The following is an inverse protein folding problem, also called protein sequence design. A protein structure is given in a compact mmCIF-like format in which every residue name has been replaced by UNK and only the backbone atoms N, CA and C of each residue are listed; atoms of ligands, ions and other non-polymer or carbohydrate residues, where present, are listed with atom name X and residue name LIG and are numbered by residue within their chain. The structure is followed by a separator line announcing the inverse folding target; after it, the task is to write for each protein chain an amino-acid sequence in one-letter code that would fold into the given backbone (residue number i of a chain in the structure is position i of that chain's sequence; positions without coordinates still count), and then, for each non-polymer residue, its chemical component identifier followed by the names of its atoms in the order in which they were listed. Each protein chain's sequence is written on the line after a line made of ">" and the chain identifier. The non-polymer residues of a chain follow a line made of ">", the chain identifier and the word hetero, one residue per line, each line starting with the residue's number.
data_IF_593974825999
#
_entry.id   IF_593974825999
#
_cell.length_a   1.000
_cell.length_b   1.000
_cell.length_c   1.000
_cell.angle_alpha   90.00
_cell.angle_beta   90.00
_cell.angle_gamma   90.00
#
_symmetry.space_group_name_H-M   'P 1'
#
loop_
_entity.id
_entity.type
_entity.pdbx_description
1 polymer ?
#
# COMPACT_ATOMS: atom_id res chain seq x y z
N UNK A 1 8.98 15.97 -4.47
CA UNK A 1 8.34 15.53 -3.02
C UNK A 1 8.70 14.32 -3.33
N UNK A 2 9.41 13.96 -1.48
CA UNK A 2 10.17 13.12 -1.03
C UNK A 2 8.99 11.87 -1.02
N UNK A 3 9.45 10.59 -1.57
CA UNK A 3 8.87 9.42 -1.26
C UNK A 3 8.19 9.59 0.37
N UNK A 4 8.33 9.86 1.25
CA UNK A 4 8.08 10.34 2.54
C UNK A 4 6.68 11.20 2.71
N UNK A 5 6.71 12.01 1.90
CA UNK A 5 5.80 13.22 1.99
C UNK A 5 4.22 12.49 0.99
N UNK A 6 5.39 11.99 0.08
CA UNK A 6 4.40 10.79 -0.53
C UNK A 6 3.22 9.69 -0.25
N UNK A 7 3.74 9.14 0.26
CA UNK A 7 3.40 8.45 1.40
C UNK A 7 2.79 8.98 2.32
N UNK A 8 2.81 9.74 2.73
CA UNK A 8 1.83 10.72 4.11
C UNK A 8 0.78 11.18 2.89
N UNK A 9 0.59 11.83 1.98
CA UNK A 9 -0.43 12.30 1.03
C UNK A 9 -1.22 10.90 0.36
N UNK A 10 -0.76 9.59 0.54
CA UNK A 10 -1.34 8.38 -0.01
C UNK A 10 -2.15 8.21 1.54
N UNK A 11 -1.66 8.16 2.54
CA UNK A 11 -2.42 8.01 3.66
C UNK A 11 -3.28 8.57 3.98
N UNK A 12 -3.69 9.80 3.49
CA UNK A 12 -4.89 10.78 3.11
C UNK A 12 -5.79 10.37 2.41
N UNK A 13 -5.41 10.35 1.32
CA UNK A 13 -5.96 9.94 -0.06
C UNK A 13 -6.42 8.37 -0.75
N UNK A 14 -6.57 7.79 0.29
CA UNK A 14 -7.29 6.58 -0.44
C UNK A 14 -7.99 5.96 -0.70
N UNK A 15 -8.01 4.83 -1.72
CA UNK A 15 -9.02 4.07 -2.22
C UNK A 15 -9.99 3.69 -0.84
N UNK A 16 -11.06 3.41 -1.60
CA UNK A 16 -12.21 2.71 -0.70
C UNK A 16 -11.83 1.22 -0.82
N UNK A 17 -10.95 0.63 -1.31
CA UNK A 17 -10.81 -0.81 -1.12
C UNK A 17 -9.81 -0.61 -0.16
N UNK A 18 -8.75 0.22 -0.29
CA UNK A 18 -7.32 0.39 0.79
C UNK A 18 -8.04 0.71 2.28
N UNK A 19 -8.93 1.41 2.17
CA UNK A 19 -9.69 2.41 3.21
C UNK A 19 -10.22 0.61 3.78
N UNK A 20 -11.24 0.12 3.50
CA UNK A 20 -11.81 -1.41 3.78
C UNK A 20 -10.50 -2.37 4.81
N UNK A 21 -9.76 -2.76 3.92
CA UNK A 21 -8.56 -3.47 4.08
C UNK A 21 -7.67 -2.84 5.53
N UNK A 22 -7.30 -1.69 5.28
CA UNK A 22 -6.91 -0.88 6.40
C UNK A 22 -7.69 -1.21 7.74
N UNK A 23 -8.92 -1.35 7.78
CA UNK A 23 -9.83 -0.87 8.85
C UNK A 23 -10.00 -2.43 9.39
N UNK A 24 -9.81 -3.69 8.90
CA UNK A 24 -9.54 -4.91 9.12
C UNK A 24 -7.95 -5.62 9.87
N UNK A 25 -7.17 -4.77 8.92
CA UNK A 25 -5.95 -5.08 9.35
C UNK A 25 -5.19 -4.67 10.36
N UNK A 26 -5.35 -2.99 10.19
CA UNK A 26 -4.88 -2.07 11.89
C UNK A 26 -4.56 -2.78 13.12
N UNK A 27 -4.15 -2.25 13.83
CA UNK A 27 -3.33 -2.42 14.98
C UNK A 27 -4.23 -4.04 15.80
N UNK A 28 -3.49 -4.88 14.87
CA UNK A 28 -2.96 -5.92 14.93
C UNK A 28 -4.31 -7.03 14.54
N UNK A 29 -5.25 -6.48 14.18
CA UNK A 29 -6.71 -7.07 14.27
C UNK A 29 -6.76 -7.82 12.98
N UNK A 30 -5.71 -8.16 12.12
CA UNK A 30 -6.19 -9.20 11.29
C UNK A 30 -5.15 -10.72 11.68
N UNK A 31 -4.88 -11.66 12.46
CA UNK A 31 -4.48 -12.29 13.12
C UNK A 31 -2.87 -12.29 14.06
N UNK A 32 -2.94 -11.11 14.58
CA UNK A 32 -2.28 -10.67 15.29
C UNK A 32 -0.97 -10.14 14.38
N UNK A 33 -1.41 -9.64 13.16
CA UNK A 33 -0.01 -9.36 12.47
C UNK A 33 0.24 -7.59 12.63
N UNK A 34 0.96 -7.01 12.17
CA UNK A 34 1.26 -6.16 12.24
C UNK A 34 1.60 -5.35 10.55
N UNK A 35 0.54 -4.93 9.89
CA UNK A 35 0.43 -4.24 8.61
C UNK A 35 0.92 -2.84 9.10
N UNK A 36 1.43 -2.51 8.23
CA UNK A 36 2.11 -0.76 7.50
C UNK A 36 0.68 -0.35 6.66
N UNK A 37 1.39 0.96 6.30
CA UNK A 37 0.48 1.28 5.00
C UNK A 37 0.91 2.32 4.06
N UNK A 38 0.85 2.22 3.50
CA UNK A 38 2.00 3.36 2.40
C UNK A 38 3.26 3.05 2.57
N UNK A 39 3.71 2.30 2.60
CA UNK A 39 5.09 2.17 2.85
C UNK A 39 6.41 2.55 1.96
N UNK A 40 7.01 3.18 1.92
CA UNK A 40 8.77 3.38 0.84
C UNK A 40 8.99 2.66 0.52
N UNK A 41 9.31 1.82 -0.54
CA UNK A 41 9.94 0.80 -0.56
C UNK A 41 11.27 0.45 -1.71
N UNK A 42 12.61 1.05 -1.15
CA UNK A 42 13.13 1.65 -2.79
C UNK A 42 12.85 2.59 -3.67
N UNK A 43 12.01 2.37 -4.89
CA UNK A 43 11.65 3.65 -5.67
C UNK A 43 10.01 3.55 -5.80
N UNK A 44 9.44 2.76 -5.05
CA UNK A 44 8.42 2.48 -4.74
C UNK A 44 7.73 2.95 -3.93
N UNK A 45 6.22 2.96 -3.25
CA UNK A 45 5.24 2.76 -2.55
C UNK A 45 4.29 1.49 -2.15
N UNK A 46 4.44 0.57 -1.35
CA UNK A 46 3.39 -0.25 -1.38
C UNK A 46 2.55 -0.25 -0.37
N UNK A 47 1.18 -0.44 -0.94
CA UNK A 47 -0.22 0.21 -0.17
C UNK A 47 -0.36 -0.57 0.99
N UNK A 48 0.37 -1.99 1.28
CA UNK A 48 0.48 -2.35 2.74
C UNK A 48 1.85 -2.91 2.44
N UNK A 49 2.48 -3.52 4.16
CA UNK A 49 3.87 -4.46 4.38
C UNK A 49 3.42 -4.97 6.01
N UNK A 50 3.34 -6.63 6.03
CA UNK A 50 3.69 -6.79 7.30
C UNK A 50 5.20 -7.70 7.10
N UNK A 51 5.39 -6.65 8.24
CA UNK A 51 7.20 -6.64 8.41
C UNK A 51 7.53 -8.45 9.03
N UNK A 52 6.42 -8.82 9.82
CA UNK A 52 6.61 -9.86 10.47
C UNK A 52 7.23 -11.12 9.38
N UNK A 53 6.30 -11.62 8.33
CA UNK A 53 5.95 -12.22 7.12
C UNK A 53 6.65 -11.76 5.65
N UNK A 54 6.95 -10.63 5.88
CA UNK A 54 7.92 -10.17 4.59
C UNK A 54 6.78 -9.79 3.69
N UNK A 55 6.17 -9.43 3.85
CA UNK A 55 4.57 -9.86 3.01
C UNK A 55 4.27 -8.34 2.21
N UNK A 56 4.41 -7.90 1.17
CA UNK A 56 3.73 -6.63 0.83
C UNK A 56 2.09 -7.63 -0.04
N UNK A 57 1.16 -6.49 0.02
CA UNK A 57 -0.34 -6.73 -0.65
C UNK A 57 -0.26 -5.76 -1.12
N UNK A 58 -0.71 -5.49 -2.42
CA UNK A 58 -1.13 -4.13 -2.97
C UNK A 58 -2.58 -4.40 -3.50
N UNK A 59 -3.14 -3.58 -3.28
CA UNK A 59 -4.94 -3.43 -4.27
C UNK A 59 -4.93 -3.08 -5.29
N UNK A 60 -5.01 -4.04 -6.16
CA UNK A 60 -5.57 -3.83 -7.95
C UNK A 60 -6.95 -2.85 -7.72
N UNK A 61 -6.96 -1.72 -7.88
CA UNK A 61 -8.08 -0.63 -8.23
C UNK A 61 -7.84 -0.18 -9.53
N UNK A 62 -8.48 0.53 -10.16
CA UNK A 62 -8.75 0.77 -11.87
C UNK A 62 -7.47 1.97 -11.84
N UNK A 63 -6.75 2.65 -10.73
CA UNK A 63 -5.59 3.36 -11.01
C UNK A 63 -4.32 2.45 -10.92
N UNK A 64 -4.33 1.31 -11.23
CA UNK A 64 -3.80 0.11 -11.70
C UNK A 64 -3.75 -0.25 -13.45
N UNK A 65 -5.11 0.04 -13.75
CA UNK A 65 -5.88 -0.40 -14.86
C UNK A 65 -5.23 0.54 -16.14
N UNK A 66 -4.05 1.00 -15.94
CA UNK A 66 -3.63 2.34 -17.05
C UNK A 66 -1.97 1.29 -17.33
N UNK A 67 -2.17 0.98 -18.86
CA UNK A 67 -1.07 0.39 -19.26
C UNK A 67 0.03 1.37 -18.72
N UNK A 68 0.49 2.23 -18.64
CA UNK A 68 1.66 2.89 -18.18
C UNK A 68 1.90 2.70 -16.80
N UNK A 69 0.60 2.52 -15.97
CA UNK A 69 0.90 1.89 -14.80
C UNK A 69 0.99 0.36 -14.65
N UNK A 70 1.29 -0.49 -15.17
CA UNK A 70 0.96 -1.70 -15.33
C UNK A 70 2.67 -1.74 -15.92
N UNK A 71 2.97 -0.99 -17.21
CA UNK A 71 4.58 -0.92 -17.38
C UNK A 71 5.67 -0.46 -16.52
N UNK A 72 4.98 0.48 -15.65
CA UNK A 72 6.06 1.00 -14.34
C UNK A 72 6.06 -0.16 -13.42
N UNK A 73 5.12 -1.25 -13.20
CA UNK A 73 5.10 -1.90 -12.11
C UNK A 73 5.82 -3.18 -12.59
N UNK A 74 5.93 -3.25 -13.65
CA UNK A 74 6.54 -4.72 -14.17
C UNK A 74 8.16 -4.31 -14.37
N UNK A 75 8.81 -2.84 -14.30
CA UNK A 75 10.12 -2.88 -14.39
C UNK A 75 10.80 -2.91 -13.11
#
# INVERSE_FOLDING_TARGET
>A
MNSIELARKLRRDQTNAETCFWNEARNRQFYNLKFKRQVPIGRFIVDFFCETEMLIVELYGDQHATDDAREYDAR
#
